data_IF_847940177843
#
_entry.id   IF_847940177843
#
_cell.length_a   1.000
_cell.length_b   1.000
_cell.length_c   1.000
_cell.angle_alpha   90.00
_cell.angle_beta   90.00
_cell.angle_gamma   90.00
#
_symmetry.space_group_name_H-M   'P 1'
#
loop_
_entity.id
_entity.type
_entity.pdbx_description
1 polymer ?
#
# COMPACT_ATOMS: atom_id res chain seq x y z
N UNK A 1 -7.21 -43.21 24.48
CA UNK A 1 -6.45 -43.19 24.04
C UNK A 1 -6.73 -42.03 23.09
N UNK A 2 -5.78 -40.80 23.46
CA UNK A 2 -5.41 -39.28 22.54
C UNK A 2 -4.59 -39.29 22.04
N UNK A 3 -4.45 -39.51 21.00
CA UNK A 3 -3.29 -38.78 20.00
C UNK A 3 -3.19 -37.70 19.94
N UNK A 4 -1.98 -36.95 20.79
CA UNK A 4 -1.77 -35.76 20.21
C UNK A 4 -0.86 -35.29 19.08
N UNK A 5 -1.29 -34.86 17.91
CA UNK A 5 -0.81 -34.47 16.81
C UNK A 5 0.75 -33.73 17.30
N UNK A 6 1.42 -34.26 17.27
CA UNK A 6 3.24 -33.31 17.32
C UNK A 6 3.17 -32.65 16.14
N UNK A 7 2.65 -31.13 16.07
CA UNK A 7 3.07 -30.09 15.29
C UNK A 7 4.47 -30.35 14.65
N UNK A 8 5.03 -30.82 14.12
CA UNK A 8 6.63 -30.86 13.69
C UNK A 8 7.03 -29.69 13.13
N UNK A 9 7.21 -28.49 13.93
CA UNK A 9 8.35 -27.05 13.83
C UNK A 9 9.26 -27.02 12.19
N UNK A 10 8.96 -27.32 11.21
CA UNK A 10 10.05 -26.88 10.33
C UNK A 10 10.79 -26.02 10.30
N UNK A 11 11.65 -25.78 11.37
CA UNK A 11 12.86 -24.91 11.26
C UNK A 11 12.96 -24.29 9.85
N UNK A 12 12.25 -23.20 8.88
CA UNK A 12 12.79 -22.71 7.77
C UNK A 12 14.05 -22.27 8.14
N UNK A 13 14.61 -22.88 6.99
CA UNK A 13 16.05 -23.11 7.11
C UNK A 13 16.67 -21.73 5.68
N UNK A 14 15.29 -21.55 5.13
CA UNK A 14 15.24 -20.52 3.89
C UNK A 14 15.19 -18.95 4.72
N UNK A 15 15.51 -18.11 4.41
CA UNK A 15 15.20 -16.76 4.96
C UNK A 15 14.41 -16.10 3.72
N UNK A 16 13.03 -15.31 4.26
CA UNK A 16 12.10 -15.18 3.52
C UNK A 16 12.79 -14.38 1.97
N UNK A 17 12.11 -14.60 0.54
CA UNK A 17 12.50 -14.04 -0.44
C UNK A 17 12.66 -12.51 -0.18
N UNK A 18 11.90 -11.78 0.73
CA UNK A 18 11.81 -10.40 0.99
C UNK A 18 12.78 -10.07 1.24
N UNK A 19 13.75 -10.57 1.95
CA UNK A 19 15.39 -10.27 2.59
C UNK A 19 16.18 -10.36 1.24
N UNK A 20 16.01 -10.08 -0.05
CA UNK A 20 16.73 -10.09 -0.67
C UNK A 20 16.69 -8.71 -1.22
N UNK A 21 15.49 -8.41 -1.20
CA UNK A 21 15.41 -6.88 -1.11
C UNK A 21 15.71 -5.34 -0.82
N UNK A 22 16.11 -4.26 -1.45
CA UNK A 22 16.63 -3.50 -0.62
C UNK A 22 15.77 -3.17 0.51
N UNK A 23 16.33 -2.98 1.34
CA UNK A 23 15.37 -2.71 2.91
C UNK A 23 15.68 -1.02 3.30
N UNK A 24 14.53 -0.62 3.59
CA UNK A 24 14.27 0.90 4.57
C UNK A 24 14.03 0.98 6.20
N UNK A 25 14.62 1.55 6.50
CA UNK A 25 13.41 1.30 8.12
C UNK A 25 12.66 2.06 8.08
N UNK A 26 12.21 3.57 7.43
CA UNK A 26 11.31 4.17 7.42
C UNK A 26 10.84 4.83 6.05
N UNK A 27 9.40 5.37 5.73
CA UNK A 27 9.37 5.70 4.16
C UNK A 27 9.75 6.94 3.84
N UNK A 28 10.52 7.70 4.91
CA UNK A 28 11.55 8.88 4.04
C UNK A 28 12.64 8.20 3.17
N UNK A 29 13.28 7.27 3.97
CA UNK A 29 14.57 6.87 3.26
C UNK A 29 14.08 5.60 1.98
N UNK A 30 12.87 5.74 2.18
CA UNK A 30 12.63 4.98 0.83
C UNK A 30 11.90 5.67 -0.52
N UNK A 31 11.07 6.35 0.16
CA UNK A 31 10.37 8.21 -0.70
C UNK A 31 12.46 8.97 -1.34
N UNK A 32 13.97 8.97 -0.47
CA UNK A 32 14.57 9.66 -0.92
C UNK A 32 15.61 8.62 -1.88
N UNK A 33 15.86 7.24 -1.81
CA UNK A 33 15.73 6.43 -3.09
C UNK A 33 14.75 6.69 -4.28
N UNK A 34 13.62 6.31 -3.91
CA UNK A 34 12.88 6.60 -5.52
C UNK A 34 12.83 8.11 -5.73
N UNK A 35 13.26 9.08 -5.00
CA UNK A 35 13.53 10.22 -5.90
C UNK A 35 14.92 10.33 -6.25
N UNK A 36 15.63 9.75 -5.73
CA UNK A 36 17.48 9.67 -6.60
C UNK A 36 17.29 8.93 -7.79
N UNK A 37 16.75 7.75 -7.66
CA UNK A 37 16.82 6.99 -8.56
C UNK A 37 15.70 7.38 -9.65
N UNK A 38 14.88 8.32 -9.69
CA UNK A 38 13.64 8.91 -10.72
C UNK A 38 14.55 10.44 -10.89
N UNK A 39 16.16 10.53 -10.29
CA UNK A 39 16.01 12.17 -10.69
C UNK A 39 16.65 12.88 -12.28
N UNK A 40 16.79 11.76 -12.92
CA UNK A 40 17.34 12.19 -14.21
C UNK A 40 16.28 13.30 -15.37
N UNK A 41 14.76 13.02 -15.00
CA UNK A 41 13.62 14.12 -15.37
C UNK A 41 13.67 13.56 -16.84
N UNK A 42 12.14 13.50 -17.16
CA UNK A 42 11.90 13.40 -18.31
C UNK A 42 11.83 11.83 -18.25
N UNK A 43 10.89 11.21 -19.22
CA UNK A 43 10.19 9.71 -19.43
C UNK A 43 11.21 8.56 -18.93
N UNK A 44 11.55 9.29 -17.75
CA UNK A 44 12.67 8.24 -17.40
C UNK A 44 11.86 7.18 -15.80
N UNK A 45 11.63 5.85 -16.27
CA UNK A 45 10.70 5.12 -15.94
C UNK A 45 11.39 3.81 -15.45
N UNK A 46 11.56 3.40 -13.47
CA UNK A 46 11.99 2.27 -13.97
C UNK A 46 11.34 1.17 -13.81
N UNK A 47 11.27 0.29 -14.46
CA UNK A 47 10.55 -1.06 -14.36
C UNK A 47 11.16 -2.11 -12.95
N UNK A 48 9.95 -2.79 -12.85
CA UNK A 48 9.74 -3.93 -11.81
C UNK A 48 10.97 -2.86 -10.70
N UNK A 49 10.29 -2.08 -9.78
CA UNK A 49 11.09 -1.94 -8.57
C UNK A 49 10.16 -2.73 -7.15
N UNK A 50 11.06 -3.01 -6.61
CA UNK A 50 10.91 -3.84 -5.36
C UNK A 50 11.88 -3.38 -4.07
N UNK A 51 10.97 -2.46 -3.09
CA UNK A 51 11.98 -2.59 -1.37
C UNK A 51 11.24 -3.06 -0.38
N UNK A 52 11.38 -3.16 0.64
CA UNK A 52 10.79 -3.04 1.79
C UNK A 52 10.81 -2.32 2.91
N UNK A 53 9.94 -2.05 3.02
CA UNK A 53 9.92 -0.95 4.50
C UNK A 53 9.33 -2.10 5.82
N UNK A 54 10.22 -1.41 6.94
CA UNK A 54 10.53 -2.18 8.47
C UNK A 54 9.45 -1.47 9.06
N UNK A 55 9.40 -0.44 9.38
CA UNK A 55 9.02 0.56 10.17
C UNK A 55 7.79 1.13 9.83
N UNK A 56 6.29 0.22 10.34
CA UNK A 56 5.14 0.73 9.91
C UNK A 56 4.37 1.53 10.72
N UNK A 57 4.75 2.32 12.00
CA UNK A 57 4.35 3.21 12.90
C UNK A 57 4.05 4.58 12.19
N UNK A 58 3.21 5.49 12.79
CA UNK A 58 2.61 6.42 12.15
C UNK A 58 4.02 7.31 11.40
N UNK A 59 5.21 7.62 12.88
CA UNK A 59 6.22 8.54 12.46
C UNK A 59 6.81 8.15 11.13
N UNK A 60 6.98 6.62 11.38
CA UNK A 60 7.99 5.96 10.06
C UNK A 60 7.29 6.18 8.71
N UNK A 61 5.70 5.88 8.69
CA UNK A 61 4.92 6.35 7.28
C UNK A 61 4.62 7.79 6.80
N UNK A 62 4.65 8.41 7.75
CA UNK A 62 4.99 9.76 7.71
C UNK A 62 5.93 10.76 7.03
N UNK A 63 5.71 11.30 5.81
CA UNK A 63 6.35 11.75 4.62
C UNK A 63 5.88 12.70 4.32
N UNK A 64 6.29 14.10 5.38
CA UNK A 64 6.00 15.56 4.60
C UNK A 64 5.92 15.85 3.93
N UNK A 65 5.88 16.67 2.73
CA UNK A 65 6.25 17.41 1.54
C UNK A 65 5.81 18.71 1.73
N UNK A 66 6.17 19.47 0.94
CA UNK A 66 4.90 21.14 0.10
C UNK A 66 3.68 20.34 -0.06
N UNK A 67 3.85 19.58 -1.23
CA UNK A 67 2.40 18.55 -2.15
C UNK A 67 2.03 17.78 -1.20
N UNK A 68 1.97 17.37 0.00
CA UNK A 68 1.56 16.78 1.07
C UNK A 68 2.39 16.88 2.41
N UNK A 69 1.69 17.89 2.94
CA UNK A 69 1.85 18.38 4.51
C UNK A 69 0.76 17.45 5.44
N UNK A 70 0.87 17.19 6.57
CA UNK A 70 0.49 16.68 7.59
C UNK A 70 -0.92 16.35 7.02
N UNK A 71 -2.02 17.83 7.58
CA UNK A 71 -3.20 17.79 7.12
C UNK A 71 -3.63 16.98 5.54
N UNK A 72 -3.25 17.15 4.45
CA UNK A 72 -3.10 16.38 3.37
C UNK A 72 -2.84 14.70 3.62
N UNK A 73 -2.02 14.52 4.09
CA UNK A 73 -1.93 13.03 4.58
C UNK A 73 -2.75 12.73 5.20
N UNK A 74 -3.52 13.23 5.94
CA UNK A 74 -4.43 12.52 7.13
C UNK A 74 -5.73 13.28 5.96
N UNK A 75 -6.27 13.62 5.70
CA UNK A 75 -7.08 14.13 4.65
C UNK A 75 -7.26 12.59 3.78
N UNK A 76 -6.39 12.02 3.14
CA UNK A 76 -6.57 11.34 2.01
C UNK A 76 -6.33 9.71 2.54
N UNK A 77 -5.63 9.74 3.75
CA UNK A 77 -5.89 8.55 4.47
C UNK A 77 -7.56 8.21 5.24
N UNK A 78 -7.86 9.24 5.79
CA UNK A 78 -9.67 9.53 6.40
C UNK A 78 -10.18 9.21 4.93
N UNK A 79 -10.41 9.82 3.66
CA UNK A 79 -10.78 9.54 2.55
C UNK A 79 -11.17 8.18 2.12
N UNK A 80 -9.88 7.86 1.58
CA UNK A 80 -9.71 6.61 1.40
C UNK A 80 -10.04 5.07 2.81
N UNK A 81 -9.93 5.01 3.73
CA UNK A 81 -10.78 4.37 4.63
C UNK A 81 -11.94 4.48 5.13
N UNK A 82 -12.53 4.97 4.02
CA UNK A 82 -14.13 5.46 4.30
C UNK A 82 -14.81 5.95 5.61
N UNK A 83 -13.73 7.05 6.30
CA UNK A 83 -14.05 7.48 7.09
C UNK A 83 -14.69 9.10 6.97
N UNK A 84 -15.94 9.64 8.13
CA UNK A 84 -16.37 11.27 7.83
C UNK A 84 -14.86 12.09 7.33
N UNK A 85 -15.68 13.19 6.11
CA UNK A 85 -14.93 13.69 6.01
C UNK A 85 -15.30 15.04 5.44
N UNK A 86 -15.18 16.59 5.70
CA UNK A 86 -16.30 17.93 5.49
C UNK A 86 -15.92 18.15 4.22
N UNK A 87 -16.57 19.18 3.80
CA UNK A 87 -16.66 19.77 2.53
C UNK A 87 -15.73 20.53 2.22
N UNK A 88 -15.55 21.51 3.62
CA UNK A 88 -14.17 22.26 3.76
C UNK A 88 -12.70 21.20 2.89
N UNK A 89 -12.56 20.28 3.79
CA UNK A 89 -11.99 19.21 3.45
C UNK A 89 -11.74 19.03 2.06
N UNK A 90 -12.30 18.35 1.56
CA UNK A 90 -12.58 18.46 -0.14
C UNK A 90 -12.00 19.62 -0.85
N UNK A 91 -12.68 20.35 -0.85
CA UNK A 91 -12.44 21.63 -1.53
C UNK A 91 -10.97 22.18 -1.00
N UNK A 92 -10.29 22.05 0.13
CA UNK A 92 -9.12 21.95 0.43
C UNK A 92 -7.89 21.19 -0.38
N UNK A 93 -8.39 20.05 -0.29
CA UNK A 93 -6.99 19.06 -0.20
C UNK A 93 -7.23 18.05 -1.55
N UNK A 94 -8.43 18.05 -2.10
CA UNK A 94 -9.14 17.72 -3.28
C UNK A 94 -8.50 17.51 -4.73
N UNK A 95 -7.24 17.53 -4.73
CA UNK A 95 -6.50 18.53 -6.39
C UNK A 95 -6.34 17.11 -7.35
N UNK A 96 -6.16 17.69 -8.59
CA UNK A 96 -5.31 16.49 -9.62
C UNK A 96 -4.24 16.26 -9.11
N UNK A 97 -3.20 17.37 -8.81
CA UNK A 97 -2.15 17.16 -8.52
C UNK A 97 -1.93 15.77 -7.74
N UNK A 98 -2.75 16.14 -6.56
CA UNK A 98 -2.29 15.35 -5.34
C UNK A 98 -2.49 13.75 -5.75
N UNK A 99 -3.06 13.29 -6.96
CA UNK A 99 -3.48 11.95 -7.84
C UNK A 99 -4.54 11.79 -7.80
N UNK A 100 -5.43 12.70 -8.08
CA UNK A 100 -6.92 13.08 -8.98
C UNK A 100 -7.55 11.75 -8.29
N UNK A 101 -8.46 11.02 -9.67
CA UNK A 101 -9.36 9.69 -9.27
C UNK A 101 -8.03 8.78 -9.52
N UNK A 102 -6.86 8.84 -10.05
CA UNK A 102 -6.22 7.25 -9.83
C UNK A 102 -5.99 6.75 -8.33
N UNK A 103 -5.72 7.84 -7.49
CA UNK A 103 -5.71 7.60 -6.03
C UNK A 103 -6.58 8.09 -5.06
N UNK A 104 -7.79 7.69 -5.40
CA UNK A 104 -8.93 7.26 -4.94
C UNK A 104 -9.36 5.66 -4.51
N UNK A 105 -8.73 5.18 -3.36
CA UNK A 105 -9.34 3.61 -3.43
C UNK A 105 -10.24 3.44 -1.99
N UNK A 106 -11.40 4.46 -1.82
CA UNK A 106 -12.35 4.63 -0.72
C UNK A 106 -13.30 3.48 -1.17
N UNK A 107 -14.00 3.26 -2.65
CA UNK A 107 -14.63 2.53 -2.54
C UNK A 107 -14.87 1.13 -1.89
N UNK A 108 -15.54 0.78 -0.81
CA UNK A 108 -15.80 -0.71 -0.39
C UNK A 108 -15.00 -1.27 0.38
N UNK A 109 -13.73 -0.24 0.77
CA UNK A 109 -12.44 -0.35 1.75
C UNK A 109 -12.67 -0.80 2.89
N UNK A 110 -14.13 -0.67 3.98
CA UNK A 110 -14.44 -1.57 5.11
C UNK A 110 -15.08 -2.15 5.03
N UNK A 111 -15.34 -3.05 3.71
CA UNK A 111 -15.65 -4.62 4.21
C UNK A 111 -14.83 -5.64 3.34
N UNK A 112 -13.76 -4.61 2.50
CA UNK A 112 -12.45 -5.34 2.07
C UNK A 112 -11.40 -5.93 3.29
N UNK A 113 -11.49 -4.36 4.07
CA UNK A 113 -10.54 -4.92 5.96
C UNK A 113 -11.33 -5.77 5.97
N UNK A 114 -12.69 -5.93 6.58
CA UNK A 114 -13.30 -6.93 7.43
C UNK A 114 -12.98 -7.99 6.70
N UNK A 115 -13.34 -8.15 5.14
CA UNK A 115 -13.07 -9.93 4.58
C UNK A 115 -11.33 -9.84 5.01
N UNK A 116 -10.56 -9.29 4.77
CA UNK A 116 -9.19 -9.62 5.02
C UNK A 116 -9.18 -10.17 6.64
N UNK A 117 -9.40 -9.58 7.19
CA UNK A 117 -9.68 -9.35 8.95
C UNK A 117 -10.34 -11.06 9.31
N UNK A 118 -11.17 -11.16 8.96
CA UNK A 118 -12.18 -12.60 8.78
C UNK A 118 -11.01 -13.26 8.13
N UNK A 119 -10.59 -13.31 7.04
CA UNK A 119 -9.50 -14.65 6.11
C UNK A 119 -8.40 -14.57 7.31
N UNK A 120 -8.13 -14.25 7.65
CA UNK A 120 -6.55 -14.37 8.74
C UNK A 120 -6.78 -14.74 9.78
N UNK A 121 -8.23 -14.33 10.73
CA UNK A 121 -8.71 -14.85 12.08
C UNK A 121 -8.94 -16.56 11.57
N UNK A 122 -9.70 -16.74 10.95
CA UNK A 122 -10.00 -17.88 10.75
C UNK A 122 -8.80 -19.06 10.22
N UNK A 123 -8.10 -18.67 9.55
CA UNK A 123 -7.01 -19.02 8.65
C UNK A 123 -5.86 -18.15 8.63
N UNK A 124 -4.84 -18.27 9.56
CA UNK A 124 -4.07 -17.25 9.45
C UNK A 124 -2.70 -17.68 8.56
N UNK A 125 -2.62 -18.67 7.99
CA UNK A 125 -2.09 -19.40 6.78
C UNK A 125 -2.65 -19.17 5.33
N UNK A 126 -3.11 -18.19 5.60
CA UNK A 126 -4.33 -17.80 3.74
C UNK A 126 -3.31 -17.41 3.08
N UNK A 127 -3.41 -17.53 2.00
CA UNK A 127 -3.14 -17.13 0.71
C UNK A 127 -4.34 -16.42 -0.07
N UNK A 128 -5.37 -15.88 0.51
CA UNK A 128 -5.74 -15.47 0.10
C UNK A 128 -6.77 -14.10 1.09
N UNK A 129 -5.89 -13.73 1.59
CA UNK A 129 -5.99 -12.39 2.84
C UNK A 129 -5.36 -11.04 1.56
N UNK A 130 -6.66 -10.41 0.95
CA UNK A 130 -5.99 -9.57 0.17
C UNK A 130 -7.21 -8.04 -0.23
N UNK A 131 -6.64 -7.32 -0.18
CA UNK A 131 -7.46 -6.33 -0.68
C UNK A 131 -7.50 -5.61 -2.08
N UNK A 132 -7.82 -5.79 -2.90
CA UNK A 132 -8.14 -5.37 -4.35
C UNK A 132 -9.05 -4.00 -4.12
N UNK A 133 -8.14 -3.39 -5.30
CA UNK A 133 -8.48 -1.51 -5.59
C UNK A 133 -9.17 -2.00 -7.16
N UNK A 134 -10.32 -1.88 -7.11
CA UNK A 134 -11.31 -2.60 -8.56
C UNK A 134 -10.74 -1.61 -9.56
N UNK A 135 -10.61 -2.03 -10.78
CA UNK A 135 -10.36 -0.97 -11.97
C UNK A 135 -11.89 -0.24 -12.36
N UNK A 136 -12.86 -1.30 -12.30
CA UNK A 136 -14.50 -0.83 -12.80
C UNK A 136 -15.50 -1.35 -11.27
N UNK A 137 -16.66 -1.32 -12.00
CA UNK A 137 -18.02 -1.99 -11.46
C UNK A 137 -17.89 -3.43 -11.98
N UNK A 138 -17.01 -3.44 -13.32
CA UNK A 138 -17.75 -4.89 -14.02
C UNK A 138 -16.60 -5.71 -14.29
N UNK A 139 -15.33 -4.91 -13.82
CA UNK A 139 -14.27 -6.19 -13.75
C UNK A 139 -12.37 -5.51 -15.01
N UNK A 140 -11.88 -6.26 -14.94
CA UNK A 140 -11.13 -5.88 -16.43
C UNK A 140 -11.22 -5.70 -17.34
N UNK A 141 -12.34 -6.29 -17.83
CA UNK A 141 -12.79 -6.51 -19.52
C UNK A 141 -12.74 -5.27 -19.76
N UNK A 142 -13.59 -4.41 -19.41
CA UNK A 142 -14.55 -3.11 -19.89
C UNK A 142 -13.13 -2.20 -19.12
N UNK A 143 -12.26 -2.35 -19.05
CA UNK A 143 -11.40 -1.18 -18.86
C UNK A 143 -11.20 0.39 -19.71
N UNK A 144 -11.49 1.25 -19.64
CA UNK A 144 -11.33 1.97 -20.30
C UNK A 144 -9.70 3.07 -19.73
N UNK A 145 -9.02 2.93 -20.01
CA UNK A 145 -7.59 3.45 -20.24
C UNK A 145 -7.41 5.15 -19.91
N UNK A 146 -8.46 6.04 -20.97
CA UNK A 146 -8.51 7.22 -21.14
C UNK A 146 -9.09 7.60 -19.77
N UNK A 147 -10.06 6.88 -18.77
CA UNK A 147 -10.26 7.16 -17.68
C UNK A 147 -9.39 6.72 -16.31
N UNK A 148 -9.15 7.97 -15.60
CA UNK A 148 -8.51 7.88 -14.80
C UNK A 148 -8.74 7.07 -13.40
N UNK A 149 -9.95 7.41 -13.75
CA UNK A 149 -10.71 6.88 -11.81
C UNK A 149 -10.91 4.71 -12.48
N UNK A 150 -10.52 4.61 -13.58
CA UNK A 150 -10.34 3.10 -14.04
C UNK A 150 -8.94 2.79 -13.37
N UNK A 151 -7.77 3.50 -13.70
CA UNK A 151 -6.36 3.32 -14.10
C UNK A 151 -5.91 3.38 -12.81
N UNK A 152 -6.20 2.70 -11.35
CA UNK A 152 -5.75 3.14 -10.32
C UNK A 152 -4.04 2.70 -10.00
N UNK A 153 -3.76 3.16 -9.38
CA UNK A 153 -2.19 3.15 -9.31
C UNK A 153 -1.43 1.80 -8.29
N UNK A 154 -2.33 1.69 -7.34
CA UNK A 154 -2.57 0.42 -6.03
C UNK A 154 -3.21 -0.15 -6.88
N UNK A 155 -3.21 -1.84 -6.85
CA UNK A 155 -4.11 -2.83 -7.90
C UNK A 155 -4.41 -3.85 -6.84
N UNK A 156 -3.32 -4.40 -5.49
CA UNK A 156 -3.73 -4.97 -4.17
C UNK A 156 -2.83 -4.73 -3.23
N UNK A 157 -3.47 -5.14 -2.14
CA UNK A 157 -2.84 -5.51 -1.36
C UNK A 157 -2.95 -7.22 -0.74
N UNK A 158 -1.82 -7.44 -0.89
CA UNK A 158 -1.69 -9.12 -0.36
C UNK A 158 -1.20 -8.84 0.79
N UNK A 159 -1.94 -9.84 2.20
CA UNK A 159 -2.06 -9.52 3.21
C UNK A 159 -1.53 -11.33 4.07
N UNK A 160 -0.09 -11.41 5.00
CA UNK A 160 0.24 -12.32 5.43
C UNK A 160 1.13 -12.04 6.74
N UNK A 161 0.31 -13.72 7.43
CA UNK A 161 0.83 -13.43 9.16
C UNK A 161 2.29 -14.18 8.72
N UNK A 162 3.71 -13.88 9.49
CA UNK A 162 4.80 -14.46 9.22
C UNK A 162 5.32 -13.90 10.71
N UNK A 163 5.70 -15.24 11.27
CA UNK A 163 6.24 -15.09 12.46
C UNK A 163 5.63 -14.71 13.56
N UNK A 164 4.09 -14.82 13.60
CA UNK A 164 3.12 -14.02 14.52
C UNK A 164 2.57 -11.98 14.23
N UNK A 165 3.24 -11.94 13.40
CA UNK A 165 3.35 -10.97 12.69
C UNK A 165 2.37 -10.53 11.40
N UNK A 166 1.62 -9.27 11.06
CA UNK A 166 0.89 -9.07 9.78
C UNK A 166 2.04 -8.38 9.09
N UNK A 167 2.04 -9.19 7.72
CA UNK A 167 3.19 -8.25 7.09
C UNK A 167 2.35 -8.48 5.73
N UNK A 168 2.61 -7.45 4.51
CA UNK A 168 1.83 -7.16 3.73
C UNK A 168 2.80 -6.32 2.16
N UNK A 169 2.83 -7.12 1.28
CA UNK A 169 3.03 -6.72 -0.20
C UNK A 169 1.88 -6.15 -0.68
N UNK A 170 2.16 -4.74 -0.72
CA UNK A 170 1.38 -3.75 -2.10
C UNK A 170 1.68 -3.96 -3.91
N UNK A 171 0.97 -4.36 -4.82
CA UNK A 171 1.08 -3.97 -5.86
C UNK A 171 0.53 -3.26 -6.39
N UNK A 172 1.46 -2.32 -7.40
CA UNK A 172 1.40 -0.61 -7.82
C UNK A 172 1.47 -1.03 -9.31
N UNK A 173 0.93 -0.81 -10.01
CA UNK A 173 1.02 -0.55 -11.57
C UNK A 173 2.06 0.49 -12.08
N UNK A 174 1.63 1.75 -11.07
CA UNK A 174 3.15 2.66 -11.28
C UNK A 174 2.86 3.30 -9.89
N UNK A 175 4.13 3.75 -9.73
CA UNK A 175 3.97 4.79 -8.48
C UNK A 175 5.06 5.99 -9.40
N UNK A 176 4.12 6.82 -8.41
CA UNK A 176 5.46 8.40 -9.08
C UNK A 176 5.79 8.82 -7.39
N UNK A 177 6.73 9.12 -7.58
CA UNK A 177 7.55 9.09 -6.38
C UNK A 177 7.45 10.27 -5.45
N UNK A 178 6.63 11.47 -5.89
CA UNK A 178 5.91 12.52 -5.61
C UNK A 178 4.59 12.11 -5.03
N UNK A 179 3.79 11.45 -5.32
CA UNK A 179 2.56 10.99 -4.74
C UNK A 179 2.60 9.45 -3.66
N UNK A 180 4.12 9.24 -4.04
CA UNK A 180 4.53 7.93 -2.79
C UNK A 180 3.64 8.68 -1.08
N UNK A 181 4.44 9.42 -0.68
CA UNK A 181 3.87 10.04 0.57
C UNK A 181 2.70 9.96 1.04
N UNK A 182 1.99 10.03 0.16
CA UNK A 182 0.14 9.69 0.56
C UNK A 182 0.11 8.36 0.21
N UNK A 183 0.43 7.30 -0.79
CA UNK A 183 0.10 6.03 -0.31
C UNK A 183 0.66 5.13 0.37
N UNK A 184 1.88 5.73 0.54
CA UNK A 184 2.60 5.10 2.34
C UNK A 184 1.73 5.57 3.58
N UNK A 185 1.31 6.78 3.68
CA UNK A 185 0.80 6.72 4.98
C UNK A 185 -0.89 6.22 5.15
N UNK A 186 -1.50 6.16 3.72
CA UNK A 186 -2.30 5.26 3.82
C UNK A 186 -2.17 3.70 4.20
N UNK A 187 -1.77 3.30 3.47
CA UNK A 187 -0.99 1.53 3.49
C UNK A 187 -1.00 1.46 5.28
N UNK A 188 -0.01 2.13 5.91
CA UNK A 188 0.55 2.10 6.66
C UNK A 188 -0.80 2.41 8.15
N UNK A 189 -1.54 3.19 7.85
CA UNK A 189 -3.02 3.64 8.57
C UNK A 189 -3.67 2.31 8.43
N UNK A 190 -3.85 1.60 7.06
CA UNK A 190 -4.42 0.49 7.01
C UNK A 190 -4.21 -0.68 7.40
N UNK A 191 -3.13 -0.65 7.39
CA UNK A 191 -2.18 -2.44 8.22
C UNK A 191 -2.44 -1.95 9.47
N UNK A 192 -1.72 -0.60 10.33
CA UNK A 192 -2.41 -0.65 11.23
C UNK A 192 -3.52 -0.56 11.99
N UNK A 193 -4.69 -0.22 11.36
CA UNK A 193 -6.42 -1.05 11.84
C UNK A 193 -6.14 -2.31 11.27
N UNK A 194 -6.00 -3.04 10.44
CA UNK A 194 -6.14 -4.53 10.27
C UNK A 194 -5.54 -5.15 11.35
N UNK A 195 -4.35 -4.57 11.80
CA UNK A 195 -3.37 -5.17 13.15
C UNK A 195 -3.98 -5.41 14.51
N UNK A 196 -4.55 -3.76 14.61
CA UNK A 196 -5.36 -3.87 15.28
C UNK A 196 -6.35 -4.77 16.02
N UNK A 197 -6.99 -4.78 14.82
CA UNK A 197 -8.74 -5.68 14.79
C UNK A 197 -7.80 -7.30 14.93
N UNK A 198 -7.07 -8.15 14.52
CA UNK A 198 -6.30 -9.06 14.75
C UNK A 198 -5.85 -9.09 16.58
N UNK A 199 -5.56 -8.22 16.43
CA UNK A 199 -4.46 -8.47 18.42
C UNK A 199 -2.89 -8.71 17.79
N UNK A 200 -2.48 -8.57 16.77
CA UNK A 200 -0.90 -8.45 16.19
C UNK A 200 -0.13 -7.36 16.01
N UNK A 201 1.07 -7.32 15.97
CA UNK A 201 1.75 -6.78 16.28
C UNK A 201 2.34 -6.36 14.40
N UNK A 202 2.72 -5.72 13.79
CA UNK A 202 3.17 -5.16 12.22
C UNK A 202 4.72 -5.82 11.89
N UNK A 203 4.37 -6.80 11.09
CA UNK A 203 5.75 -7.10 10.16
C UNK A 203 6.33 -5.85 9.71
N UNK A 204 6.51 -6.26 7.88
CA UNK A 204 6.99 -5.53 6.97
C UNK A 204 5.81 -5.23 5.98
N UNK A 205 6.51 -4.24 5.18
CA UNK A 205 5.51 -4.08 3.95
C UNK A 205 6.59 -4.08 2.97
N UNK A 206 6.15 -5.16 1.81
CA UNK A 206 6.91 -5.07 0.51
C UNK A 206 6.16 -3.77 -0.52
N UNK A 207 6.91 -3.30 -0.82
CA UNK A 207 6.37 -2.33 -1.97
C UNK A 207 6.90 -2.76 -3.83
N UNK A 208 5.78 -3.50 -4.26
CA UNK A 208 6.23 -3.98 -5.80
C UNK A 208 5.37 -2.80 -6.78
N UNK A 209 6.16 -2.41 -7.52
CA UNK A 209 6.24 -1.16 -8.75
C UNK A 209 6.33 -1.68 -10.07
N UNK A 210 5.62 -2.29 -11.05
CA UNK A 210 5.50 -2.15 -12.35
C UNK A 210 6.39 -1.05 -12.87
N UNK A 211 6.28 0.29 -12.69
CA UNK A 211 6.40 1.14 -13.32
C UNK A 211 6.95 2.32 -12.00
N UNK A 212 8.21 2.77 -12.11
CA UNK A 212 8.43 4.02 -10.73
C UNK A 212 8.84 5.06 -11.96
N UNK A 213 8.04 6.55 -11.86
CA UNK A 213 8.35 7.33 -12.36
C UNK A 213 8.69 8.67 -10.88
N UNK A 214 9.82 9.97 -11.37
CA UNK A 214 9.72 10.48 -10.47
C UNK A 214 8.53 11.21 -10.19
N UNK A 215 7.76 12.19 -11.12
CA UNK A 215 6.38 13.30 -10.91
C UNK A 215 5.54 12.61 -12.13
N UNK A 216 4.45 13.34 -12.13
CA UNK A 216 3.26 13.39 -13.03
C UNK A 216 3.92 13.96 -14.67
N UNK A 217 4.94 14.81 -14.99
CA UNK A 217 5.56 14.99 -15.82
C UNK A 217 6.29 13.86 -16.53
N UNK A 218 6.43 12.94 -15.62
CA UNK A 218 7.69 11.93 -16.29
C UNK A 218 6.71 10.83 -17.30
N UNK A 219 5.87 10.99 -17.30
CA UNK A 219 5.09 9.99 -18.20
C UNK A 219 3.92 10.45 -18.55
N UNK A 220 3.04 10.09 -20.19
CA UNK A 220 1.98 10.93 -20.23
C UNK A 220 1.10 9.78 -19.36
N UNK A 221 0.54 10.12 -18.56
CA UNK A 221 -0.81 9.28 -18.30
C UNK A 221 -2.21 9.57 -17.93
#
# INVERSE_FOLDING_TARGET
MLRRAAIIARRRLHAPAHALLPRHKTARSLYDEMRHLTRAGGDFTIHNYAAVLEDLSEDATTVETELFPRAALDFYTRWNLEEKITDEEIDAYKTPERGGAQGDYRRGMRRKIANAVDCLRTHSNSKRASIPIPFTDSGSETIDWRDQGQTKCCRELYLYVEEGRLSCTGVLRVQNASIFPKNIHFFGALLRRVAADLDMELGVYTHVVASLCHDRSATNC
#
